data_IF_142840976437
#
_entry.id   IF_142840976437
#
_cell.length_a   1.000
_cell.length_b   1.000
_cell.length_c   1.000
_cell.angle_alpha   90.00
_cell.angle_beta   90.00
_cell.angle_gamma   90.00
#
_symmetry.space_group_name_H-M   'P 1'
#
loop_
_entity.id
_entity.type
_entity.pdbx_description
1 polymer ?
#
# COMPACT_ATOMS: atom_id res chain seq x y z
N UNK A 1 -71.19 -46.37 21.22
CA UNK A 1 -69.85 -46.51 21.02
C UNK A 1 -69.63 -45.04 20.54
N UNK A 2 -69.19 -44.18 21.01
CA UNK A 2 -68.47 -42.72 20.28
C UNK A 2 -67.75 -42.42 19.67
N UNK A 3 -68.09 -41.37 18.94
CA UNK A 3 -67.44 -41.44 17.60
C UNK A 3 -66.14 -40.31 17.75
N UNK A 4 -64.77 -40.71 17.83
CA UNK A 4 -63.94 -39.47 18.58
C UNK A 4 -63.17 -38.91 17.13
N UNK A 5 -63.54 -40.08 15.53
CA UNK A 5 -62.63 -39.40 14.58
C UNK A 5 -62.78 -37.93 14.33
N UNK A 6 -64.39 -37.16 14.17
CA UNK A 6 -63.85 -35.69 14.19
C UNK A 6 -62.91 -34.79 15.00
N UNK A 7 -62.82 -35.19 16.33
CA UNK A 7 -62.16 -34.64 17.29
C UNK A 7 -60.58 -34.73 16.50
N UNK A 8 -60.14 -36.37 16.76
CA UNK A 8 -58.88 -36.16 15.76
C UNK A 8 -58.58 -35.92 14.28
N UNK A 9 -59.61 -35.41 14.03
CA UNK A 9 -59.48 -34.56 12.26
C UNK A 9 -59.74 -33.34 12.91
N UNK A 10 -60.21 -32.47 13.76
CA UNK A 10 -60.04 -31.41 14.11
C UNK A 10 -58.15 -30.46 14.42
N UNK A 11 -57.74 -32.01 15.75
CA UNK A 11 -56.68 -31.52 15.94
C UNK A 11 -55.83 -32.12 15.10
N UNK A 12 -55.23 -32.49 14.05
CA UNK A 12 -54.72 -32.60 12.43
C UNK A 12 -54.91 -31.25 11.88
N UNK A 13 -55.93 -30.76 11.92
CA UNK A 13 -56.01 -29.40 11.43
C UNK A 13 -55.57 -27.88 12.20
N UNK A 14 -55.12 -28.15 13.18
CA UNK A 14 -55.06 -26.96 14.24
C UNK A 14 -53.00 -27.42 13.89
N UNK A 15 -52.72 -28.69 13.92
CA UNK A 15 -51.32 -28.87 13.46
C UNK A 15 -51.15 -28.45 12.36
N UNK A 16 -51.69 -28.82 11.41
CA UNK A 16 -51.51 -28.09 9.51
C UNK A 16 -51.45 -26.51 9.90
N UNK A 17 -52.32 -25.82 10.81
CA UNK A 17 -52.42 -24.58 10.81
C UNK A 17 -51.18 -23.65 11.83
N UNK A 18 -50.40 -24.46 12.76
CA UNK A 18 -49.33 -24.52 13.20
C UNK A 18 -47.65 -24.33 12.76
N UNK A 19 -47.65 -24.99 11.05
CA UNK A 19 -46.65 -25.05 10.65
C UNK A 19 -45.59 -23.52 10.18
N UNK A 20 -44.86 -23.58 10.25
CA UNK A 20 -44.28 -22.12 10.20
C UNK A 20 -44.97 -21.43 9.06
N UNK A 21 -45.34 -20.50 8.72
CA UNK A 21 -45.31 -19.79 7.72
C UNK A 21 -44.12 -19.89 6.53
N UNK A 22 -44.03 -19.99 5.35
CA UNK A 22 -43.04 -20.16 4.25
C UNK A 22 -42.04 -18.80 4.53
N UNK A 23 -42.68 -17.88 5.29
CA UNK A 23 -42.01 -16.39 4.62
C UNK A 23 -41.07 -15.85 6.04
N UNK A 24 -41.76 -16.83 7.29
CA UNK A 24 -40.84 -16.59 8.53
C UNK A 24 -39.78 -17.35 8.37
N UNK A 25 -39.42 -18.83 7.69
CA UNK A 25 -38.44 -19.07 7.42
C UNK A 25 -37.63 -18.78 6.43
N UNK A 26 -38.08 -17.75 5.65
CA UNK A 26 -36.89 -17.14 4.19
C UNK A 26 -36.31 -16.14 5.23
N UNK A 27 -37.09 -15.31 5.86
CA UNK A 27 -36.97 -14.16 6.98
C UNK A 27 -35.41 -14.24 7.59
N UNK A 28 -35.90 -16.05 8.42
CA UNK A 28 -34.67 -15.98 9.26
C UNK A 28 -33.50 -16.55 8.65
N UNK A 29 -33.86 -17.12 6.81
CA UNK A 29 -32.44 -18.01 6.26
C UNK A 29 -31.51 -16.62 6.05
N UNK A 30 -32.74 -15.30 5.69
CA UNK A 30 -31.52 -14.24 5.14
C UNK A 30 -31.31 -13.63 6.19
N UNK A 31 -31.24 -13.31 7.37
CA UNK A 31 -30.53 -13.03 8.46
C UNK A 31 -29.74 -13.55 8.52
N UNK A 32 -29.71 -14.91 8.92
CA UNK A 32 -28.43 -16.04 9.04
C UNK A 32 -27.50 -15.46 8.18
N UNK A 33 -27.76 -15.15 7.03
CA UNK A 33 -26.47 -14.96 5.79
C UNK A 33 -26.34 -13.57 5.90
N UNK A 34 -27.16 -12.90 6.24
CA UNK A 34 -26.19 -11.17 6.77
C UNK A 34 -25.89 -11.37 7.79
N UNK A 35 -25.54 -12.10 8.85
CA UNK A 35 -24.98 -11.82 9.91
C UNK A 35 -23.95 -12.85 9.50
N UNK A 36 -23.58 -13.99 8.73
CA UNK A 36 -22.21 -14.83 8.43
C UNK A 36 -21.82 -13.49 7.47
N UNK A 37 -22.23 -12.60 6.40
CA UNK A 37 -21.76 -11.71 6.15
C UNK A 37 -20.97 -10.67 6.72
N UNK A 38 -21.64 -10.17 8.01
CA UNK A 38 -21.10 -9.29 8.39
C UNK A 38 -20.18 -9.76 9.46
N UNK A 39 -20.34 -10.76 9.70
CA UNK A 39 -19.01 -11.37 10.60
C UNK A 39 -17.43 -11.39 9.27
N UNK A 40 -18.10 -12.06 7.99
CA UNK A 40 -17.13 -12.36 7.20
C UNK A 40 -16.01 -10.89 6.97
N UNK A 41 -17.00 -9.93 6.92
CA UNK A 41 -16.62 -8.84 6.16
C UNK A 41 -15.55 -8.10 7.84
N UNK A 42 -16.21 -8.13 8.84
CA UNK A 42 -15.61 -8.06 10.31
C UNK A 42 -14.12 -8.57 10.17
N UNK A 43 -14.52 -9.79 10.02
CA UNK A 43 -12.49 -10.94 9.60
C UNK A 43 -11.55 -9.89 9.04
N UNK A 44 -12.30 -10.08 7.69
CA UNK A 44 -11.45 -9.17 6.27
C UNK A 44 -11.14 -7.64 7.03
N UNK A 45 -12.19 -6.86 7.93
CA UNK A 45 -11.40 -6.12 7.94
C UNK A 45 -10.52 -5.87 9.50
N UNK A 46 -10.46 -6.79 9.87
CA UNK A 46 -9.53 -7.38 11.20
C UNK A 46 -8.11 -7.34 10.40
N UNK A 47 -8.37 -8.78 9.36
CA UNK A 47 -7.56 -8.54 8.61
C UNK A 47 -6.53 -7.99 7.67
N UNK A 48 -7.12 -7.07 7.33
CA UNK A 48 -6.49 -5.81 6.80
C UNK A 48 -5.50 -4.83 7.60
N UNK A 49 -7.17 -4.45 8.93
CA UNK A 49 -6.22 -3.58 9.76
C UNK A 49 -4.96 -4.10 10.41
N UNK A 50 -4.82 -5.43 10.64
CA UNK A 50 -3.40 -5.83 11.25
C UNK A 50 -2.02 -5.96 10.11
N UNK A 51 -2.66 -6.00 8.83
CA UNK A 51 -1.42 -6.13 8.14
C UNK A 51 -1.21 -4.57 7.72
N UNK A 52 -1.96 -3.29 7.82
CA UNK A 52 -1.75 -2.75 8.52
C UNK A 52 -1.11 -1.93 8.91
N UNK A 53 -1.08 -2.26 10.26
CA UNK A 53 -0.41 -2.36 11.45
C UNK A 53 0.83 -2.43 10.99
N UNK A 54 0.97 -3.67 11.06
CA UNK A 54 2.35 -4.74 10.94
C UNK A 54 3.71 -3.58 9.72
N UNK A 55 2.75 -3.59 8.46
CA UNK A 55 3.58 -2.54 7.39
C UNK A 55 4.26 -1.06 8.40
N UNK A 56 3.59 -0.84 9.09
CA UNK A 56 3.31 0.75 9.46
C UNK A 56 4.54 0.23 10.86
N UNK A 57 4.52 -0.73 11.45
CA UNK A 57 5.67 -1.23 12.09
C UNK A 57 6.52 -1.27 12.20
N UNK A 58 6.87 -2.33 10.51
CA UNK A 58 8.02 -2.62 9.72
C UNK A 58 8.39 -0.60 9.26
N UNK A 59 7.76 -0.16 8.93
CA UNK A 59 8.37 0.82 8.42
C UNK A 59 8.59 2.69 9.60
N UNK A 60 8.30 2.08 10.74
CA UNK A 60 8.72 2.48 11.65
C UNK A 60 9.93 2.27 11.94
N UNK A 61 10.03 0.57 11.90
CA UNK A 61 11.81 0.78 12.39
C UNK A 61 12.46 0.70 11.54
N UNK A 62 11.89 0.55 10.24
CA UNK A 62 13.02 1.44 9.21
C UNK A 62 13.35 2.59 9.09
N UNK A 63 12.44 3.78 9.64
CA UNK A 63 12.55 5.20 9.76
C UNK A 63 13.30 5.24 10.80
N UNK A 64 13.80 4.51 11.62
CA UNK A 64 15.09 4.83 13.02
C UNK A 64 15.98 5.26 12.13
N UNK A 65 17.02 6.21 12.01
CA UNK A 65 18.06 6.67 11.78
C UNK A 65 18.93 5.76 12.06
N UNK A 66 19.89 4.92 11.69
CA UNK A 66 20.63 4.38 11.99
C UNK A 66 21.73 5.06 13.24
N UNK A 67 22.05 4.04 13.96
CA UNK A 67 22.74 4.60 15.48
C UNK A 67 24.02 4.68 14.71
N UNK A 68 24.96 6.28 14.88
CA UNK A 68 26.24 6.39 14.36
C UNK A 68 26.91 5.95 15.62
N UNK A 69 27.43 4.95 16.16
CA UNK A 69 27.91 3.94 17.20
C UNK A 69 29.35 4.20 17.35
N UNK A 70 29.70 3.61 15.76
CA UNK A 70 30.92 3.19 15.50
C UNK A 70 31.86 4.62 14.91
N UNK A 71 32.93 4.86 15.21
CA UNK A 71 33.51 6.02 13.93
C UNK A 71 33.85 4.99 12.68
N UNK A 72 33.32 4.26 12.68
CA UNK A 72 33.51 3.32 11.18
C UNK A 72 31.94 4.08 10.75
N UNK A 73 31.00 4.15 11.69
CA UNK A 73 29.25 4.67 11.02
C UNK A 73 29.63 6.43 10.94
N UNK A 74 30.26 6.97 11.20
CA UNK A 74 30.57 8.06 11.64
C UNK A 74 31.15 8.74 10.26
N UNK A 75 32.19 8.30 9.67
CA UNK A 75 32.96 7.53 8.32
C UNK A 75 31.76 7.43 7.20
N UNK A 76 31.21 6.58 7.34
CA UNK A 76 30.38 6.35 6.34
C UNK A 76 29.34 7.47 6.16
N UNK A 77 28.48 7.88 7.35
CA UNK A 77 27.54 9.00 7.04
C UNK A 77 28.47 10.18 6.54
N UNK A 78 29.34 10.70 7.18
CA UNK A 78 30.25 11.80 6.58
C UNK A 78 30.58 11.61 5.12
N UNK A 79 30.72 10.54 4.70
CA UNK A 79 31.19 10.31 3.35
C UNK A 79 29.91 10.75 2.32
N UNK A 80 28.48 10.33 2.37
CA UNK A 80 27.09 10.16 2.41
C UNK A 80 26.88 12.05 2.33
N UNK A 81 26.78 12.92 3.56
CA UNK A 81 26.28 13.88 3.69
C UNK A 81 27.77 14.97 2.27
N UNK A 82 28.89 14.01 2.48
CA UNK A 82 29.59 15.23 1.48
C UNK A 82 29.05 14.91 -0.06
N UNK A 83 28.73 13.89 -0.08
CA UNK A 83 28.15 13.16 -1.55
C UNK A 83 26.84 14.26 -1.93
N UNK A 84 26.19 13.88 -0.74
CA UNK A 84 24.67 14.18 -0.63
C UNK A 84 24.54 16.52 -1.13
N UNK A 85 25.61 16.87 -0.40
CA UNK A 85 25.84 18.26 -0.69
C UNK A 85 26.14 18.49 -2.11
N UNK A 86 27.16 17.61 -2.39
CA UNK A 86 27.96 18.09 -4.30
C UNK A 86 26.43 17.95 -5.39
N UNK A 87 25.76 17.12 -5.10
CA UNK A 87 24.60 16.65 -5.36
C UNK A 87 23.37 18.21 -5.58
N UNK A 88 23.13 18.52 -3.82
CA UNK A 88 22.42 19.34 -4.05
C UNK A 88 22.82 20.85 -4.44
N UNK A 89 24.48 20.86 -4.73
CA UNK A 89 24.69 22.19 -5.15
C UNK A 89 24.39 21.99 -6.70
N UNK A 90 25.05 20.64 -7.61
CA UNK A 90 24.62 20.70 -9.52
C UNK A 90 22.78 20.88 -8.84
N UNK A 91 22.23 20.36 -8.15
CA UNK A 91 20.66 20.60 -8.40
C UNK A 91 20.31 21.41 -8.57
N UNK A 92 20.83 23.18 -7.95
CA UNK A 92 20.82 23.74 -7.74
C UNK A 92 21.27 24.98 -8.71
N UNK A 93 22.36 24.72 -9.34
CA UNK A 93 22.73 24.96 -10.88
C UNK A 93 22.13 24.43 -11.86
N UNK A 94 21.35 23.41 -12.05
CA UNK A 94 20.65 22.95 -13.26
C UNK A 94 19.23 23.95 -12.94
N UNK A 95 18.32 23.97 -11.83
CA UNK A 95 17.79 24.60 -11.11
C UNK A 95 17.43 26.14 -12.12
N UNK A 96 18.68 27.12 -12.06
CA UNK A 96 18.84 27.96 -12.44
C UNK A 96 18.87 28.01 -14.16
N UNK A 97 19.29 27.11 -14.28
CA UNK A 97 19.14 26.92 -16.22
C UNK A 97 17.49 26.11 -16.12
N UNK A 98 16.52 25.92 -15.49
CA UNK A 98 15.32 25.48 -15.70
C UNK A 98 15.38 23.79 -15.88
N UNK A 99 16.02 23.32 -15.50
CA UNK A 99 16.31 21.37 -15.15
C UNK A 99 16.09 21.28 -13.62
N UNK A 100 14.52 20.84 -13.79
CA UNK A 100 14.70 20.38 -12.74
C UNK A 100 14.24 18.85 -12.96
N UNK A 101 15.02 18.04 -11.58
CA UNK A 101 15.04 16.35 -11.40
C UNK A 101 14.23 16.22 -10.59
N UNK A 102 13.57 15.27 -10.70
CA UNK A 102 12.51 14.68 -9.82
C UNK A 102 13.35 14.19 -8.32
N UNK A 103 13.04 14.80 -6.45
CA UNK A 103 14.42 13.96 -6.11
C UNK A 103 14.01 12.76 -5.94
N UNK A 104 12.78 12.42 -5.76
CA UNK A 104 12.52 11.07 -5.77
C UNK A 104 13.29 9.75 -6.67
N UNK A 105 13.31 10.35 -7.99
CA UNK A 105 13.56 9.46 -8.66
C UNK A 105 15.26 9.22 -8.57
N UNK A 106 15.92 10.60 -8.32
CA UNK A 106 17.52 10.76 -8.33
C UNK A 106 17.71 10.02 -7.09
N UNK A 107 17.13 10.11 -5.74
CA UNK A 107 17.35 9.58 -4.52
C UNK A 107 17.13 7.26 -4.89
N UNK A 108 16.30 7.27 -5.96
CA UNK A 108 15.72 5.96 -5.98
C UNK A 108 17.23 5.88 -7.04
N UNK A 109 17.93 6.58 -7.86
CA UNK A 109 18.69 6.22 -8.94
C UNK A 109 20.27 6.06 -8.02
N UNK A 110 20.06 6.46 -7.03
CA UNK A 110 21.50 6.58 -5.92
C UNK A 110 21.57 4.78 -5.15
N UNK A 111 20.18 4.96 -4.53
CA UNK A 111 19.74 3.87 -3.94
C UNK A 111 20.23 2.57 -4.78
N UNK A 112 19.82 2.39 -5.55
CA UNK A 112 20.15 1.12 -6.90
C UNK A 112 20.93 0.94 -7.46
N UNK A 113 21.70 2.19 -7.68
CA UNK A 113 23.33 1.68 -8.06
C UNK A 113 24.02 1.03 -6.90
N UNK A 114 24.04 1.74 -5.28
CA UNK A 114 24.45 1.16 -4.26
C UNK A 114 24.26 0.05 -4.18
N UNK A 115 22.77 -0.45 -4.31
CA UNK A 115 22.58 -1.28 -4.25
C UNK A 115 23.02 -2.67 -5.14
N UNK A 116 23.36 -2.10 -6.14
CA UNK A 116 23.75 -3.20 -7.51
C UNK A 116 22.73 -3.76 -8.24
N UNK A 117 21.77 -2.77 -8.20
CA UNK A 117 20.38 -3.07 -8.77
C UNK A 117 19.48 -1.95 -9.76
N UNK A 118 20.24 -1.29 -10.79
CA UNK A 118 20.03 -1.06 -11.45
C UNK A 118 19.04 -0.96 -12.56
N UNK A 119 17.75 -0.08 -12.62
CA UNK A 119 16.60 -0.40 -13.33
C UNK A 119 16.87 0.22 -14.80
N UNK A 120 17.91 0.99 -15.08
CA UNK A 120 18.22 0.91 -16.57
C UNK A 120 19.76 0.60 -16.91
N UNK A 121 19.74 -0.02 -17.86
CA UNK A 121 20.97 -0.74 -18.94
C UNK A 121 22.07 0.86 -19.04
N UNK A 122 23.22 0.20 -19.21
CA UNK A 122 24.23 1.41 -19.78
C UNK A 122 23.80 2.46 -20.76
N UNK A 123 23.61 1.78 -21.85
CA UNK A 123 22.77 2.76 -23.15
C UNK A 123 21.94 3.48 -22.86
N UNK A 124 21.37 2.92 -21.53
CA UNK A 124 19.67 3.65 -21.51
C UNK A 124 19.76 5.12 -20.77
N UNK A 125 21.18 5.04 -19.68
CA UNK A 125 21.98 5.64 -18.59
C UNK A 125 22.60 6.86 -19.61
N UNK A 126 23.42 6.56 -20.35
CA UNK A 126 24.36 7.63 -21.62
C UNK A 126 23.17 8.15 -22.24
N UNK A 127 21.98 7.65 -22.70
CA UNK A 127 21.50 8.65 -23.85
C UNK A 127 20.40 9.96 -22.99
N UNK A 128 20.13 8.90 -21.56
CA UNK A 128 19.69 10.23 -20.48
C UNK A 128 20.21 10.85 -20.46
N UNK A 129 21.69 10.94 -20.22
CA UNK A 129 22.54 11.89 -19.54
C UNK A 129 22.96 12.69 -20.42
N UNK A 130 23.51 12.32 -22.00
CA UNK A 130 23.49 13.17 -23.30
C UNK A 130 22.35 14.27 -23.09
N UNK A 131 21.00 13.66 -22.85
CA UNK A 131 19.84 14.30 -23.70
C UNK A 131 19.87 15.55 -21.86
N UNK A 132 19.97 15.52 -21.12
CA UNK A 132 20.24 16.31 -19.92
C UNK A 132 21.45 17.37 -20.11
N UNK A 133 22.45 16.66 -20.75
CA UNK A 133 23.53 17.50 -21.07
C UNK A 133 23.13 18.98 -22.19
N UNK A 134 22.54 17.92 -22.89
CA UNK A 134 21.96 19.31 -24.57
C UNK A 134 21.37 20.44 -24.03
N UNK A 135 20.56 19.92 -23.05
CA UNK A 135 19.02 20.80 -22.49
C UNK A 135 20.08 21.35 -21.45
N UNK A 136 21.25 21.31 -20.68
CA UNK A 136 21.63 22.43 -19.84
C UNK A 136 22.79 23.42 -20.74
N UNK A 137 23.25 22.98 -21.99
CA UNK A 137 23.94 23.82 -23.26
C UNK A 137 22.81 24.65 -23.39
N UNK A 138 21.56 24.56 -23.76
CA UNK A 138 20.57 24.77 -24.78
C UNK A 138 20.23 26.45 -23.97
N UNK A 139 19.87 25.79 -22.27
CA UNK A 139 19.64 26.58 -21.25
C UNK A 139 21.03 28.08 -21.24
N UNK A 140 21.92 27.77 -21.27
CA UNK A 140 23.25 28.74 -20.83
C UNK A 140 23.60 29.67 -22.46
N UNK A 141 23.34 28.67 -23.28
CA UNK A 141 22.84 29.78 -24.73
C UNK A 141 21.72 30.54 -24.68
N UNK A 142 20.73 30.74 -24.34
CA UNK A 142 19.55 31.71 -24.03
C UNK A 142 19.80 32.31 -23.17
N UNK A 143 20.30 31.99 -21.93
CA UNK A 143 20.52 33.07 -20.94
C UNK A 143 22.08 33.95 -21.18
N UNK A 144 22.63 34.08 -22.07
CA UNK A 144 23.45 34.65 -22.71
C UNK A 144 23.44 35.70 -23.85
#
# INVERSE_FOLDING_TARGET
VVDIRPLADALKGLRHAVAPVPEVSVLAASLTRAEQRSASLAAQLAQQRRRVETLLAERQQAAEPPALASEADKQAYAAGVSLGRDILHLQQENRRAGLEADTQLLLAGIADTLAGRLRLDETAIDGALHTAQQRLQQAQQTQA
#
